data_IF_748703715855
#
_entry.id   IF_748703715855
#
_cell.length_a   1.000
_cell.length_b   1.000
_cell.length_c   1.000
_cell.angle_alpha   90.00
_cell.angle_beta   90.00
_cell.angle_gamma   90.00
#
_symmetry.space_group_name_H-M   'P 1'
#
loop_
_entity.id
_entity.type
_entity.pdbx_description
1 polymer ?
#
# COMPACT_ATOMS: atom_id res chain seq x y z
N UNK A 1 75.02 27.52 -37.89
CA UNK A 1 74.79 26.68 -36.79
C UNK A 1 73.82 27.02 -36.47
N UNK A 2 72.24 26.33 -36.02
CA UNK A 2 71.39 26.09 -34.95
C UNK A 2 70.99 27.16 -34.58
N UNK A 3 69.97 27.57 -34.50
CA UNK A 3 68.44 27.20 -33.97
C UNK A 3 68.35 27.61 -32.62
N UNK A 4 66.96 27.87 -32.34
CA UNK A 4 65.65 27.61 -31.88
C UNK A 4 64.56 28.97 -31.37
N UNK A 5 63.50 29.05 -32.08
CA UNK A 5 62.50 28.43 -32.08
C UNK A 5 61.72 28.91 -30.62
N UNK A 6 60.89 29.28 -30.43
CA UNK A 6 60.26 29.94 -29.28
C UNK A 6 58.60 30.12 -29.88
N UNK A 7 57.65 29.30 -29.94
CA UNK A 7 56.23 29.86 -30.11
C UNK A 7 55.40 28.51 -30.28
N UNK A 8 54.82 27.10 -29.74
CA UNK A 8 54.32 26.56 -29.60
C UNK A 8 53.89 25.54 -28.45
N UNK A 9 53.19 26.18 -27.62
CA UNK A 9 52.91 25.27 -26.13
C UNK A 9 51.29 25.48 -25.69
N UNK A 10 50.77 26.72 -25.70
CA UNK A 10 49.55 27.45 -25.09
C UNK A 10 48.00 26.91 -25.80
N UNK A 11 48.32 26.45 -26.62
CA UNK A 11 46.53 26.33 -27.24
C UNK A 11 46.12 24.74 -26.99
N UNK A 12 46.84 23.74 -26.61
CA UNK A 12 46.85 22.56 -26.40
C UNK A 12 46.07 21.96 -25.21
N UNK A 13 45.96 23.13 -24.19
CA UNK A 13 45.57 21.97 -23.12
C UNK A 13 44.17 22.36 -22.64
N UNK A 14 44.10 23.71 -23.45
CA UNK A 14 42.31 23.94 -23.01
C UNK A 14 41.39 22.78 -23.75
N UNK A 15 41.85 22.25 -25.04
CA UNK A 15 40.94 22.03 -25.79
C UNK A 15 40.93 19.93 -25.53
N UNK A 16 41.89 19.67 -24.70
CA UNK A 16 41.60 18.78 -24.14
C UNK A 16 41.22 18.28 -22.55
N UNK A 17 40.96 19.30 -21.77
CA UNK A 17 40.07 19.43 -20.52
C UNK A 17 38.43 19.83 -21.11
N UNK A 18 37.94 20.70 -22.39
CA UNK A 18 37.04 20.80 -23.59
C UNK A 18 36.52 19.38 -23.81
N UNK A 19 37.63 18.84 -24.43
CA UNK A 19 37.19 17.67 -25.33
C UNK A 19 36.61 16.52 -23.85
N UNK A 20 37.66 16.36 -22.68
CA UNK A 20 37.37 15.41 -21.65
C UNK A 20 36.00 15.88 -21.38
N UNK A 21 35.66 16.97 -20.46
CA UNK A 21 34.39 17.95 -19.91
C UNK A 21 33.16 17.07 -20.75
N UNK A 22 33.22 17.16 -21.80
CA UNK A 22 31.86 16.77 -23.00
C UNK A 22 31.95 15.36 -23.45
N UNK A 23 33.03 14.48 -22.61
CA UNK A 23 33.12 13.20 -23.16
C UNK A 23 32.74 12.64 -21.32
N UNK A 24 32.82 13.51 -20.43
CA UNK A 24 32.23 12.73 -18.95
C UNK A 24 31.01 13.40 -18.89
N UNK A 25 30.22 14.65 -19.64
CA UNK A 25 28.88 14.62 -19.43
C UNK A 25 28.21 13.74 -20.45
N UNK A 26 28.95 13.31 -21.87
CA UNK A 26 27.70 11.90 -22.73
C UNK A 26 27.53 10.74 -21.88
N UNK A 27 28.89 10.37 -20.81
CA UNK A 27 28.68 9.43 -19.93
C UNK A 27 28.17 9.35 -19.01
N UNK A 28 28.06 10.34 -19.15
CA UNK A 28 27.09 10.36 -17.13
C UNK A 28 25.45 10.37 -17.87
N UNK A 29 24.94 10.71 -19.03
CA UNK A 29 23.67 11.04 -19.51
C UNK A 29 23.45 9.36 -19.50
N UNK A 30 24.47 8.91 -20.23
CA UNK A 30 24.18 7.42 -20.62
C UNK A 30 24.05 6.60 -19.33
N UNK A 31 24.55 6.88 -18.48
CA UNK A 31 24.92 6.36 -16.82
C UNK A 31 23.21 6.24 -16.54
N UNK A 32 22.63 8.10 -16.30
CA UNK A 32 21.52 7.84 -16.10
C UNK A 32 20.40 7.50 -16.58
N UNK A 33 20.59 7.15 -18.31
CA UNK A 33 19.75 6.58 -19.12
C UNK A 33 19.40 4.60 -18.24
N UNK A 34 21.14 4.40 -18.34
CA UNK A 34 20.78 2.83 -17.77
C UNK A 34 20.19 2.73 -16.22
N UNK A 35 19.86 4.20 -15.74
CA UNK A 35 19.48 3.93 -14.17
C UNK A 35 17.91 4.07 -14.58
N UNK A 36 17.64 4.45 -14.75
CA UNK A 36 16.18 4.75 -15.33
C UNK A 36 15.29 3.32 -16.01
N UNK A 37 16.15 2.59 -16.70
CA UNK A 37 16.01 1.77 -17.19
C UNK A 37 15.37 0.57 -16.00
N UNK A 38 16.85 0.34 -14.99
CA UNK A 38 16.41 -0.53 -13.80
C UNK A 38 16.06 -0.16 -12.96
N UNK A 39 15.25 1.13 -12.63
CA UNK A 39 14.09 1.96 -12.54
C UNK A 39 13.02 1.42 -12.32
N UNK A 40 12.81 1.41 -14.15
CA UNK A 40 11.35 0.79 -14.64
C UNK A 40 11.25 -0.59 -15.01
N UNK A 41 12.53 -1.42 -14.62
CA UNK A 41 12.28 -2.58 -14.40
C UNK A 41 12.19 -3.39 -12.85
N UNK A 42 12.56 -2.33 -11.44
CA UNK A 42 12.16 -2.41 -10.30
C UNK A 42 11.06 -2.31 -10.21
N UNK A 43 10.48 -0.86 -10.62
CA UNK A 43 8.67 -0.90 -10.67
C UNK A 43 8.13 -1.96 -11.39
N UNK A 44 8.27 -2.44 -12.63
CA UNK A 44 7.30 -3.92 -13.02
C UNK A 44 7.48 -5.06 -11.74
N UNK A 45 9.04 -4.87 -11.27
CA UNK A 45 9.02 -6.20 -10.14
C UNK A 45 8.43 -6.07 -9.43
N UNK A 46 8.08 -4.67 -8.20
CA UNK A 46 7.36 -4.13 -7.40
C UNK A 46 5.71 -4.76 -7.74
N UNK A 47 5.43 -4.00 -8.90
CA UNK A 47 3.65 -4.11 -9.66
C UNK A 47 3.28 -5.61 -9.83
N UNK A 48 4.37 -6.86 -10.04
CA UNK A 48 3.98 -7.95 -10.23
C UNK A 48 4.05 -8.73 -8.57
N UNK A 49 4.71 -8.20 -8.01
CA UNK A 49 4.92 -8.52 -6.36
C UNK A 49 3.55 -8.28 -5.74
N UNK A 50 2.72 -6.99 -5.94
CA UNK A 50 1.82 -6.19 -5.47
C UNK A 50 0.23 -7.31 -5.67
N UNK A 51 0.55 -7.26 -6.74
CA UNK A 51 -0.56 -8.70 -8.07
C UNK A 51 -0.80 -10.07 -7.04
N UNK A 52 0.67 -10.61 -6.86
CA UNK A 52 0.74 -11.81 -6.38
C UNK A 52 0.27 -11.96 -4.69
N UNK A 53 0.56 -10.90 -3.82
CA UNK A 53 0.23 -10.89 -2.73
C UNK A 53 -1.08 -10.06 -2.61
N UNK A 54 -2.09 -10.04 -3.66
CA UNK A 54 -3.71 -9.41 -3.44
C UNK A 54 -4.25 -10.76 -4.14
N UNK A 55 -3.43 -11.52 -5.11
CA UNK A 55 -4.46 -12.96 -5.42
C UNK A 55 -4.36 -13.65 -4.45
N UNK A 56 -3.73 -13.63 -3.27
CA UNK A 56 -3.38 -14.26 -2.19
C UNK A 56 -4.70 -13.82 -1.43
N UNK A 57 -4.45 -12.62 -0.94
CA UNK A 57 -5.18 -12.13 -0.30
C UNK A 57 -7.06 -12.00 -0.55
N UNK A 58 -7.42 -12.51 -1.78
CA UNK A 58 -8.56 -12.52 -2.71
C UNK A 58 -8.81 -13.94 -2.17
N UNK A 59 -8.12 -15.00 -3.08
CA UNK A 59 -8.11 -16.67 -2.27
C UNK A 59 -8.22 -16.51 -0.74
N UNK A 60 -8.36 -15.99 0.28
CA UNK A 60 -8.35 -15.92 1.38
C UNK A 60 -9.57 -15.49 1.98
N UNK A 61 -9.70 -14.68 1.30
CA UNK A 61 -11.30 -13.77 1.76
C UNK A 61 -12.49 -14.58 1.31
N UNK A 62 -12.40 -15.37 -0.20
CA UNK A 62 -13.66 -16.10 -0.35
C UNK A 62 -13.48 -17.84 0.68
N UNK A 63 -12.20 -18.03 1.03
CA UNK A 63 -11.82 -18.85 1.75
C UNK A 63 -12.56 -18.97 3.43
N UNK A 64 -12.21 -17.55 3.66
CA UNK A 64 -12.84 -16.74 4.71
C UNK A 64 -14.36 -16.48 5.22
N UNK A 65 -14.78 -16.19 3.97
CA UNK A 65 -16.61 -16.00 4.16
C UNK A 65 -17.26 -16.92 4.67
N UNK A 66 -17.33 -18.38 3.88
CA UNK A 66 -18.66 -19.22 4.15
C UNK A 66 -18.17 -19.90 6.26
N UNK A 67 -16.98 -19.16 6.39
CA UNK A 67 -16.09 -19.82 8.24
C UNK A 67 -17.10 -18.11 8.81
N UNK A 68 -16.60 -17.45 8.11
CA UNK A 68 -17.49 -16.21 8.55
C UNK A 68 -18.57 -16.22 9.05
N UNK A 69 -19.74 -16.52 8.09
CA UNK A 69 -21.16 -16.70 7.79
C UNK A 69 -21.46 -17.97 9.05
N UNK A 70 -20.67 -19.11 8.56
CA UNK A 70 -21.07 -20.22 10.06
C UNK A 70 -21.02 -19.73 11.65
N UNK A 71 -19.70 -18.51 11.61
CA UNK A 71 -19.43 -17.74 12.87
C UNK A 71 -20.94 -17.20 12.84
N UNK A 72 -21.06 -16.53 12.50
CA UNK A 72 -22.39 -15.18 12.14
C UNK A 72 -23.94 -15.98 12.74
N UNK A 73 -24.12 -16.90 12.07
CA UNK A 73 -25.04 -18.54 12.51
C UNK A 73 -24.88 -18.40 14.32
N UNK A 74 -23.95 -18.97 14.18
CA UNK A 74 -23.81 -19.61 16.03
C UNK A 74 -23.80 -18.23 16.76
N UNK A 75 -23.87 -17.08 16.53
CA UNK A 75 -23.39 -15.77 17.28
C UNK A 75 -24.71 -15.15 17.74
N UNK A 76 -25.94 -15.21 16.45
CA UNK A 76 -26.98 -15.00 16.43
C UNK A 76 -27.96 -15.62 17.92
N UNK A 77 -27.88 -17.10 17.86
CA UNK A 77 -27.71 -17.73 19.33
C UNK A 77 -27.63 -17.22 20.64
N UNK A 78 -26.84 -15.76 20.53
CA UNK A 78 -25.67 -15.80 21.75
C UNK A 78 -26.68 -13.89 21.92
N UNK A 79 -27.46 -13.76 23.24
CA UNK A 79 -27.80 -12.86 23.28
C UNK A 79 -27.24 -11.80 23.87
N UNK A 80 -26.88 -10.64 23.35
CA UNK A 80 -26.03 -9.48 23.41
C UNK A 80 -24.73 -9.67 23.16
N UNK A 81 -24.48 -10.63 22.09
CA UNK A 81 -22.72 -10.68 21.89
C UNK A 81 -21.81 -9.69 21.67
N UNK A 82 -22.76 -8.73 20.41
CA UNK A 82 -21.89 -7.68 19.82
C UNK A 82 -21.85 -6.68 20.75
N UNK A 83 -23.07 -6.50 21.52
CA UNK A 83 -23.50 -5.01 22.18
C UNK A 83 -22.07 -5.24 23.75
N UNK A 84 -22.02 -6.87 24.03
CA UNK A 84 -21.12 -7.39 25.22
C UNK A 84 -19.19 -7.33 24.87
N UNK A 85 -19.51 -7.41 23.82
CA UNK A 85 -17.79 -7.93 23.14
C UNK A 85 -17.37 -6.30 22.77
N UNK A 86 -18.19 -5.39 22.44
CA UNK A 86 -17.90 -4.02 22.46
C UNK A 86 -17.43 -2.99 23.54
N UNK A 87 -18.57 -3.16 24.71
CA UNK A 87 -18.00 -3.28 26.03
C UNK A 87 -17.13 -3.77 26.86
N UNK A 88 -16.81 -4.89 26.31
CA UNK A 88 -15.47 -5.59 26.87
C UNK A 88 -13.91 -5.06 25.99
N UNK A 89 -13.78 -4.39 24.93
CA UNK A 89 -13.04 -4.04 23.93
C UNK A 89 -12.57 -2.49 24.59
N UNK A 90 -11.44 -2.34 25.07
CA UNK A 90 -11.04 -0.79 25.89
C UNK A 90 -11.17 0.05 25.23
N UNK A 91 -10.47 -0.01 23.88
CA UNK A 91 -10.49 1.13 23.21
C UNK A 91 -12.38 1.55 22.54
N UNK A 92 -12.83 0.19 22.30
CA UNK A 92 -14.09 0.77 21.57
C UNK A 92 -15.66 0.71 22.99
N UNK A 93 -15.59 0.42 24.59
CA UNK A 93 -15.98 0.99 25.45
C UNK A 93 -16.15 2.50 25.64
N UNK A 94 -15.23 2.87 25.42
CA UNK A 94 -15.43 4.36 25.69
C UNK A 94 -15.78 5.26 24.77
N UNK A 95 -16.00 4.92 23.42
CA UNK A 95 -16.98 5.23 22.84
C UNK A 95 -18.59 5.11 22.48
N UNK A 96 -19.13 3.82 23.25
CA UNK A 96 -20.43 3.93 23.64
C UNK A 96 -21.09 4.69 24.45
N UNK A 97 -22.23 5.68 24.22
CA UNK A 97 -22.65 6.31 25.32
C UNK A 97 -24.25 5.30 26.19
N UNK A 98 -24.18 5.55 27.32
CA UNK A 98 -25.94 4.60 27.61
C UNK A 98 -26.39 5.04 26.89
N UNK A 99 -27.09 5.98 26.22
CA UNK A 99 -27.97 5.72 25.11
C UNK A 99 -27.69 4.77 24.16
N UNK A 100 -26.58 4.71 23.52
CA UNK A 100 -26.01 3.87 22.41
C UNK A 100 -25.95 2.05 22.81
N UNK A 101 -25.59 2.10 23.99
CA UNK A 101 -26.34 0.98 24.80
C UNK A 101 -27.72 -0.06 24.33
N UNK A 102 -28.67 0.84 24.58
CA UNK A 102 -29.82 0.75 24.27
C UNK A 102 -30.21 0.18 22.30
N UNK A 103 -29.51 1.17 22.03
CA UNK A 103 -29.42 0.80 20.00
C UNK A 103 -28.74 -0.14 20.02
N UNK A 104 -27.46 -0.34 20.47
CA UNK A 104 -26.91 -1.54 20.48
C UNK A 104 -27.28 -3.53 20.95
N UNK A 105 -28.42 -3.12 22.17
CA UNK A 105 -29.19 -4.52 22.07
C UNK A 105 -30.18 -4.74 20.82
N UNK A 106 -30.27 -3.61 19.99
CA UNK A 106 -31.11 -4.08 18.78
C UNK A 106 -29.69 -4.77 17.65
N UNK A 107 -28.51 -4.78 18.33
CA UNK A 107 -27.69 -5.18 17.12
C UNK A 107 -27.50 -6.26 17.15
N UNK A 108 -27.83 -7.30 15.61
CA UNK A 108 -27.68 -8.40 15.51
C UNK A 108 -26.62 -8.97 14.87
N UNK A 109 -25.86 -8.69 13.72
CA UNK A 109 -24.48 -8.47 13.23
C UNK A 109 -23.81 -7.60 13.09
N UNK A 110 -22.55 -8.13 12.70
CA UNK A 110 -21.26 -6.77 12.33
C UNK A 110 -20.71 -7.34 11.38
N UNK A 111 -20.78 -7.24 10.05
CA UNK A 111 -19.99 -8.04 8.86
C UNK A 111 -19.07 -6.91 8.65
N UNK A 112 -17.45 -7.48 8.13
CA UNK A 112 -16.57 -6.84 7.38
C UNK A 112 -16.47 -7.11 6.71
N UNK A 113 -16.48 -6.97 5.53
CA UNK A 113 -16.53 -7.75 4.24
C UNK A 113 -15.05 -6.17 2.93
N UNK A 114 -13.99 -7.50 2.74
CA UNK A 114 -13.13 -6.64 1.63
C UNK A 114 -13.87 -6.64 0.29
N UNK A 115 -13.87 -5.18 -0.09
CA UNK A 115 -13.89 -5.32 -1.53
C UNK A 115 -13.28 -5.91 -2.33
N UNK A 116 -13.90 -6.55 -3.42
CA UNK A 116 -13.61 -7.93 -4.62
C UNK A 116 -12.23 -7.23 -5.38
N UNK A 117 -12.19 -5.62 -5.28
CA UNK A 117 -11.19 -5.43 -5.47
C UNK A 117 -10.34 -4.46 -3.86
N UNK A 118 -9.50 -5.24 -3.38
CA UNK A 118 -9.33 -5.47 -2.40
C UNK A 118 -8.15 -3.84 -2.60
N UNK A 119 -7.52 -3.48 -3.17
CA UNK A 119 -7.03 -1.82 -3.39
C UNK A 119 -7.89 -1.24 -3.24
N UNK A 120 -9.54 -1.25 -3.65
CA UNK A 120 -10.76 -0.69 -3.15
C UNK A 120 -11.41 -0.65 -1.77
N UNK A 121 -10.23 -1.07 -0.87
CA UNK A 121 -10.99 -1.20 1.04
C UNK A 121 -11.68 -1.74 0.97
N UNK A 122 -12.13 -1.55 2.28
CA UNK A 122 -13.35 -2.67 3.17
C UNK A 122 -14.54 -2.09 3.04
N UNK A 123 -15.60 -2.69 4.01
CA UNK A 123 -16.90 -1.86 4.50
C UNK A 123 -17.37 -2.77 5.64
N UNK A 124 -17.88 -2.02 6.93
CA UNK A 124 -18.31 -2.66 8.21
C UNK A 124 -19.87 -2.18 8.22
N UNK A 125 -20.42 -3.25 8.52
CA UNK A 125 -21.69 -2.85 8.37
C UNK A 125 -22.63 -3.60 9.75
N UNK A 126 -23.17 -2.40 10.62
CA UNK A 126 -23.92 -3.06 11.54
C UNK A 126 -25.38 -3.13 11.07
N UNK A 127 -25.44 -4.68 11.41
CA UNK A 127 -27.34 -5.02 11.20
C UNK A 127 -28.12 -5.03 12.40
N UNK A 128 -29.16 -4.36 12.35
CA UNK A 128 -29.83 -4.06 13.53
C UNK A 128 -31.17 -5.28 13.18
N UNK A 129 -31.95 -5.51 14.35
CA UNK A 129 -33.52 -5.66 14.23
C UNK A 129 -34.08 -4.80 14.17
N UNK A 130 -35.58 -4.75 13.77
CA UNK A 130 -36.22 -3.79 14.20
C UNK A 130 -36.27 -2.81 15.53
N UNK A 131 -36.42 -1.85 15.40
CA UNK A 131 -36.32 -1.16 16.82
C UNK A 131 -37.28 0.38 16.97
N UNK A 132 -36.92 0.60 17.47
CA UNK A 132 -37.64 2.45 18.20
C UNK A 132 -37.29 3.61 17.49
N UNK A 133 -36.07 3.14 17.54
CA UNK A 133 -34.96 4.59 16.98
C UNK A 133 -34.82 4.97 15.89
#
# INVERSE_FOLDING_TARGET
MVADNKGKKLKAADKNDEENADQIDGELVLSIEKLQEIQDDLEKINEKASDEVLEVEKKYNEIRKPVYDKRNEIIKSIPDFWLTAFLSHPALSELLSEEDHKIFKHLTSIEVEDSKDVKSGYSITFNFSPNPY
#
